data_IF_418551927183
#
_entry.id   IF_418551927183
#
_cell.length_a   1.000
_cell.length_b   1.000
_cell.length_c   1.000
_cell.angle_alpha   90.00
_cell.angle_beta   90.00
_cell.angle_gamma   90.00
#
_symmetry.space_group_name_H-M   'P 1'
#
loop_
_entity.id
_entity.type
_entity.pdbx_description
1 polymer ?
#
# COMPACT_ATOMS: atom_id res chain seq x y z
N UNK A 1 -24.70 -5.50 20.35
CA UNK A 1 -23.27 -5.01 19.43
C UNK A 1 -21.95 -5.07 20.55
N UNK A 2 -21.51 -6.47 19.77
CA UNK A 2 -20.28 -6.83 20.75
C UNK A 2 -19.61 -7.72 19.87
N UNK A 3 -20.19 -8.12 18.18
CA UNK A 3 -19.16 -9.08 17.23
C UNK A 3 -18.28 -7.68 16.42
N UNK A 4 -18.34 -6.46 16.86
CA UNK A 4 -17.16 -5.65 15.24
C UNK A 4 -16.40 -5.31 16.51
N UNK A 5 -16.36 -5.68 17.50
CA UNK A 5 -14.69 -5.37 17.91
C UNK A 5 -13.48 -6.50 18.42
N UNK A 6 -14.24 -7.95 17.83
CA UNK A 6 -13.45 -8.84 17.95
C UNK A 6 -12.83 -9.17 16.89
N UNK A 7 -13.29 -8.23 15.79
CA UNK A 7 -12.64 -8.98 14.56
C UNK A 7 -11.19 -7.90 14.39
N UNK A 8 -11.62 -6.64 14.84
CA UNK A 8 -10.28 -5.91 14.87
C UNK A 8 -9.35 -6.69 15.36
N UNK A 9 -9.47 -7.32 16.60
CA UNK A 9 -8.15 -7.81 17.81
C UNK A 9 -7.94 -8.70 17.35
N UNK A 10 -8.46 -9.88 16.39
CA UNK A 10 -7.84 -11.00 16.13
C UNK A 10 -7.05 -10.90 14.59
N UNK A 11 -6.93 -9.74 14.21
CA UNK A 11 -6.08 -9.26 13.09
C UNK A 11 -4.71 -8.75 13.34
N UNK A 12 -4.65 -8.08 14.84
CA UNK A 12 -3.66 -7.42 15.45
C UNK A 12 -2.47 -8.31 16.04
N UNK A 13 -2.90 -9.53 15.49
CA UNK A 13 -2.11 -10.63 16.16
C UNK A 13 -1.14 -11.80 15.94
N UNK A 14 -1.47 -11.58 14.39
CA UNK A 14 -0.99 -12.06 13.17
C UNK A 14 0.15 -11.39 13.20
N UNK A 15 1.59 -11.77 13.67
CA UNK A 15 3.04 -11.44 13.40
C UNK A 15 3.68 -10.17 13.38
N UNK A 16 3.42 -9.65 14.31
CA UNK A 16 4.31 -8.09 14.35
C UNK A 16 5.44 -8.09 15.82
N UNK A 17 5.64 -9.40 15.98
CA UNK A 17 6.87 -9.38 17.18
C UNK A 17 7.81 -10.31 16.59
N UNK A 18 8.53 -9.34 15.54
CA UNK A 18 9.78 -9.96 15.13
C UNK A 18 10.35 -8.09 14.61
N UNK A 19 11.31 -8.07 15.99
CA UNK A 19 12.07 -6.67 16.25
C UNK A 19 12.96 -8.03 15.28
N UNK A 20 13.53 -7.34 14.17
CA UNK A 20 14.83 -7.60 12.98
C UNK A 20 14.88 -6.87 11.55
N UNK A 21 15.81 -6.71 10.62
CA UNK A 21 15.60 -6.30 9.32
C UNK A 21 15.22 -6.72 8.46
N UNK A 22 14.08 -7.83 8.63
CA UNK A 22 12.68 -8.33 8.13
C UNK A 22 11.67 -8.15 8.06
N UNK A 23 11.30 -6.90 9.51
CA UNK A 23 10.50 -5.93 9.59
C UNK A 23 10.26 -4.69 8.46
N UNK A 24 11.64 -4.17 8.42
CA UNK A 24 11.61 -2.82 7.34
C UNK A 24 11.47 -3.08 6.14
N UNK A 25 11.76 -4.35 5.16
CA UNK A 25 11.77 -4.84 3.94
C UNK A 25 10.45 -5.24 3.82
N UNK A 26 9.56 -5.74 4.67
CA UNK A 26 8.33 -6.67 5.10
C UNK A 26 7.05 -5.21 4.84
N UNK A 27 6.95 -4.00 4.58
CA UNK A 27 6.28 -3.00 4.09
C UNK A 27 6.48 -2.55 2.78
N UNK A 28 7.55 -2.62 2.36
CA UNK A 28 8.07 -2.74 1.28
C UNK A 28 7.74 -3.87 0.29
N UNK A 29 7.99 -5.05 0.68
CA UNK A 29 7.54 -5.72 0.02
C UNK A 29 6.06 -6.54 -0.02
N UNK A 30 4.98 -5.78 0.85
CA UNK A 30 3.70 -5.76 0.95
C UNK A 30 3.32 -5.10 0.02
N UNK A 31 3.93 -3.86 0.30
CA UNK A 31 3.12 -2.64 -0.71
C UNK A 31 3.79 -3.04 -2.66
N UNK A 32 4.69 -4.04 -2.47
CA UNK A 32 4.60 -4.27 -4.41
C UNK A 32 3.88 -5.69 -4.10
N UNK A 33 3.70 -6.77 -3.19
CA UNK A 33 3.06 -7.39 -3.73
C UNK A 33 1.25 -7.35 -3.62
N UNK A 34 0.88 -6.17 -2.79
CA UNK A 34 -1.06 -5.72 -2.91
C UNK A 34 -0.83 -4.71 -4.40
N UNK A 35 0.11 -4.18 -4.77
CA UNK A 35 -0.01 -3.38 -5.81
C UNK A 35 0.03 -4.57 -7.44
N UNK A 36 0.80 -5.71 -6.84
CA UNK A 36 0.78 -6.47 -7.98
C UNK A 36 -0.71 -7.24 -8.01
N UNK A 37 -1.27 -7.81 -7.04
CA UNK A 37 -2.85 -8.41 -6.89
C UNK A 37 -3.80 -7.31 -7.27
N UNK A 38 -3.48 -5.93 -6.61
CA UNK A 38 -4.66 -5.42 -7.22
C UNK A 38 -4.60 -5.31 -9.07
N UNK A 39 -3.68 -5.02 -9.39
CA UNK A 39 -3.00 -4.68 -10.71
C UNK A 39 -3.83 -6.25 -11.58
N UNK A 40 -3.58 -7.71 -11.24
CA UNK A 40 -3.58 -8.98 -11.66
C UNK A 40 -5.07 -8.85 -11.77
N UNK A 41 -6.08 -8.70 -10.53
CA UNK A 41 -7.56 -8.71 -10.20
C UNK A 41 -8.28 -7.77 -11.02
N UNK A 42 -7.79 -6.72 -11.32
CA UNK A 42 -8.52 -5.55 -12.12
C UNK A 42 -8.52 -6.19 -13.68
N UNK A 43 -7.43 -7.02 -13.92
CA UNK A 43 -6.74 -7.64 -15.44
C UNK A 43 -8.11 -9.10 -15.77
N UNK A 44 -8.46 -9.27 -14.65
CA UNK A 44 -9.09 -10.66 -14.73
C UNK A 44 -8.49 -11.70 -14.40
N UNK A 45 -7.36 -11.55 -13.76
CA UNK A 45 -6.05 -12.70 -13.64
C UNK A 45 -6.32 -12.88 -12.20
N UNK A 46 -6.57 -14.05 -11.89
CA UNK A 46 -6.30 -14.64 -10.22
C UNK A 46 -7.43 -13.90 -9.60
N UNK A 47 -8.47 -14.59 -9.25
CA UNK A 47 -9.14 -13.99 -8.04
C UNK A 47 -8.71 -14.79 -6.79
N UNK A 48 -7.58 -13.77 -6.35
CA UNK A 48 -6.79 -13.91 -4.30
C UNK A 48 -7.98 -14.58 -3.53
N UNK A 49 -7.93 -15.16 -3.06
CA UNK A 49 -8.39 -15.53 -1.24
C UNK A 49 -8.09 -15.07 -0.24
N UNK A 50 -7.65 -13.95 -0.31
CA UNK A 50 -7.31 -12.98 0.31
C UNK A 50 -7.85 -11.63 0.12
N UNK A 51 -9.10 -11.32 0.96
CA UNK A 51 -9.69 -9.79 1.01
C UNK A 51 -10.33 -9.31 -0.19
N UNK A 52 -11.01 -8.31 -0.01
CA UNK A 52 -11.83 -7.71 -1.65
C UNK A 52 -10.55 -6.70 -1.97
N UNK A 53 -10.79 -6.46 -3.02
CA UNK A 53 -9.88 -5.01 -3.69
C UNK A 53 -10.13 -3.76 -2.74
N UNK A 54 -11.03 -3.70 -2.30
CA UNK A 54 -11.19 -2.59 -1.45
C UNK A 54 -10.05 -2.87 -0.19
N UNK A 55 -10.17 -3.75 0.21
CA UNK A 55 -9.50 -4.36 1.44
C UNK A 55 -8.12 -3.76 1.12
N UNK A 56 -7.83 -4.69 0.06
CA UNK A 56 -6.54 -4.41 -0.42
C UNK A 56 -5.89 -3.10 -0.62
N UNK A 57 -6.65 -2.30 -1.09
CA UNK A 57 -6.21 -1.28 -1.48
C UNK A 57 -5.97 0.05 0.14
N UNK A 58 -6.95 -0.26 0.53
CA UNK A 58 -6.84 -0.01 1.57
C UNK A 58 -6.06 -0.51 3.11
N UNK A 59 -5.53 -1.53 2.68
CA UNK A 59 -4.11 -1.90 3.18
C UNK A 59 -3.23 -1.35 3.08
N UNK A 60 -2.66 -0.87 1.26
CA UNK A 60 -2.26 -0.44 0.95
C UNK A 60 -1.41 1.11 1.34
N UNK A 61 -2.87 2.05 1.55
CA UNK A 61 -2.93 2.70 2.11
C UNK A 61 -2.43 3.56 3.25
N UNK A 62 -2.88 2.46 3.98
CA UNK A 62 -2.25 2.49 5.23
C UNK A 62 -0.77 2.19 5.59
N UNK A 63 -0.34 1.18 4.75
CA UNK A 63 1.25 0.88 4.91
C UNK A 63 1.81 2.01 4.36
N UNK A 64 1.62 2.71 3.48
CA UNK A 64 2.21 3.60 2.98
C UNK A 64 1.85 5.04 4.14
N UNK A 65 1.17 5.48 4.78
CA UNK A 65 0.50 6.58 5.98
C UNK A 65 1.71 6.27 6.91
N UNK A 66 2.11 4.59 7.47
CA UNK A 66 3.31 4.67 8.41
C UNK A 66 4.60 4.44 7.69
N UNK A 67 5.03 3.76 6.26
CA UNK A 67 5.99 4.86 5.80
C UNK A 67 6.11 6.25 5.86
N UNK A 68 5.37 6.68 5.17
CA UNK A 68 5.75 8.18 5.07
C UNK A 68 5.48 8.92 6.52
N UNK A 69 4.93 8.80 7.63
CA UNK A 69 5.40 8.84 8.54
C UNK A 69 6.89 8.37 9.38
N UNK A 70 7.27 7.58 8.90
CA UNK A 70 8.65 7.01 9.54
C UNK A 70 9.81 8.52 8.37
N UNK A 71 9.39 8.34 7.51
CA UNK A 71 10.30 8.80 6.34
C UNK A 71 9.86 10.53 6.33
N UNK A 72 9.35 11.02 7.20
CA UNK A 72 8.55 12.72 7.38
C UNK A 72 9.49 12.88 8.28
N UNK A 73 9.82 11.86 9.58
CA UNK A 73 11.05 12.35 10.52
C UNK A 73 12.26 13.23 10.26
N UNK A 74 12.22 14.16 10.28
CA UNK A 74 13.56 14.95 10.10
C UNK A 74 14.96 14.24 10.43
N UNK A 75 14.85 13.02 11.08
CA UNK A 75 16.40 12.56 11.12
C UNK A 75 16.92 11.59 10.11
N UNK A 76 18.43 12.15 9.37
CA UNK A 76 18.68 10.75 8.79
C UNK A 76 18.75 9.71 8.92
N UNK A 77 19.23 9.42 10.46
CA UNK A 77 19.61 8.69 10.75
C UNK A 77 18.16 7.40 10.52
N UNK A 78 17.07 7.80 10.92
CA UNK A 78 15.69 7.04 10.79
C UNK A 78 15.63 6.74 9.20
N UNK A 79 15.84 8.14 8.34
CA UNK A 79 15.77 7.43 6.59
C UNK A 79 17.02 6.33 6.65
N UNK A 80 17.62 6.58 7.38
CA UNK A 80 18.52 5.27 6.77
C UNK A 80 18.12 4.15 7.24
N UNK A 81 17.65 3.82 8.29
CA UNK A 81 16.84 2.21 8.61
C UNK A 81 15.43 1.85 7.56
N UNK A 82 15.01 3.06 7.01
CA UNK A 82 13.80 2.37 6.66
C UNK A 82 14.26 2.71 4.79
N UNK A 83 15.64 2.44 4.36
CA UNK A 83 15.60 2.89 2.76
C UNK A 83 15.59 1.61 2.22
N UNK A 84 15.40 0.58 2.90
CA UNK A 84 15.57 -0.66 1.98
C UNK A 84 14.01 -0.88 2.05
N UNK A 85 13.20 -0.68 2.75
CA UNK A 85 11.65 -0.16 2.62
C UNK A 85 11.41 0.56 1.60
N UNK A 86 11.59 2.10 1.28
CA UNK A 86 11.69 2.92 0.60
C UNK A 86 11.95 2.64 -0.99
N UNK A 87 13.55 1.53 -0.98
CA UNK A 87 13.90 1.53 -2.14
C UNK A 87 13.01 0.35 -2.65
N UNK A 88 12.46 -0.79 -1.77
CA UNK A 88 11.17 -1.58 -2.40
C UNK A 88 10.03 -0.89 -3.05
N UNK A 89 9.43 -0.21 -2.13
CA UNK A 89 8.58 0.27 -2.72
C UNK A 89 8.37 1.57 -3.85
N UNK A 90 9.58 2.20 -3.99
CA UNK A 90 9.93 3.19 -5.37
C UNK A 90 10.54 2.66 -6.18
N UNK A 91 11.16 1.59 -6.67
CA UNK A 91 11.90 1.35 -7.56
C UNK A 91 10.88 -0.26 -7.90
N UNK A 92 10.52 -0.77 -7.25
CA UNK A 92 9.57 -2.11 -7.51
C UNK A 92 8.16 -2.11 -6.89
N UNK A 93 7.41 -1.49 -6.17
CA UNK A 93 6.37 -1.16 -5.70
C UNK A 93 5.50 0.30 -6.66
N UNK A 94 6.12 0.76 -6.69
CA UNK A 94 5.47 2.45 -8.19
C UNK A 94 5.23 1.76 -8.81
N UNK A 95 6.34 1.34 -9.80
CA UNK A 95 5.73 0.82 -11.62
C UNK A 95 5.13 0.37 -11.56
N UNK A 96 4.36 -1.21 -10.50
CA UNK A 96 3.36 -1.77 -10.85
C UNK A 96 1.91 -1.24 -10.31
N UNK A 97 1.89 -0.28 -9.18
CA UNK A 97 0.86 0.83 -8.60
C UNK A 97 0.37 1.87 -10.08
N UNK A 98 1.83 2.37 -10.24
CA UNK A 98 1.32 3.29 -11.76
C UNK A 98 0.35 3.18 -12.46
N UNK A 99 0.59 1.00 -12.86
CA UNK A 99 -0.32 0.62 -13.78
C UNK A 99 -1.48 0.29 -13.60
N UNK A 100 -1.50 0.53 -11.92
CA UNK A 100 -3.24 0.73 -12.08
C UNK A 100 -4.20 1.35 -12.80
N UNK A 101 -5.14 1.04 -13.83
CA UNK A 101 -6.45 1.60 -14.09
C UNK A 101 -7.28 0.98 -13.73
N UNK A 102 -8.49 2.07 -13.78
CA UNK A 102 -9.66 1.38 -13.58
C UNK A 102 -11.01 2.40 -14.30
N UNK A 103 -11.95 1.32 -14.80
CA UNK A 103 -13.10 2.58 -15.52
C UNK A 103 -14.45 1.84 -14.14
N UNK A 104 -14.59 3.36 -14.08
CA UNK A 104 -16.61 3.28 -13.51
C UNK A 104 -16.70 1.93 -13.56
N UNK A 105 -17.54 1.65 -14.66
CA UNK A 105 -17.88 1.06 -15.35
C UNK A 105 -17.65 -0.35 -15.19
N UNK A 106 -16.13 -0.60 -15.53
CA UNK A 106 -15.63 -2.08 -15.07
C UNK A 106 -16.05 -2.69 -13.96
N UNK A 107 -15.67 -1.54 -12.74
CA UNK A 107 -15.76 -1.65 -11.49
C UNK A 107 -17.82 -2.30 -10.64
N UNK A 108 -18.48 -1.49 -11.53
CA UNK A 108 -19.92 -2.01 -11.35
C UNK A 108 -20.00 -3.22 -11.85
N UNK A 109 -19.92 -3.23 -12.86
CA UNK A 109 -20.03 -4.72 -13.86
C UNK A 109 -19.11 -6.02 -12.82
N UNK A 110 -17.74 -6.13 -12.73
CA UNK A 110 -17.16 -7.02 -12.45
C UNK A 110 -17.07 -7.38 -11.09
N UNK A 111 -17.37 -6.44 -9.96
CA UNK A 111 -16.83 -6.03 -8.31
C UNK A 111 -18.11 -5.84 -7.90
N UNK A 112 -19.46 -5.77 -8.87
CA UNK A 112 -20.76 -4.97 -7.96
C UNK A 112 -20.86 -4.08 -7.30
N UNK A 113 -19.60 -3.49 -7.47
CA UNK A 113 -19.62 -1.94 -6.20
C UNK A 113 -20.74 -1.09 -6.62
N UNK A 114 -20.93 -0.25 -5.46
CA UNK A 114 -21.53 0.93 -5.21
C UNK A 114 -21.24 1.69 -5.96
N UNK A 115 -21.49 3.28 -6.07
CA UNK A 115 -20.88 4.95 -5.92
C UNK A 115 -20.09 5.06 -5.11
N UNK A 116 -20.34 4.41 -3.80
CA UNK A 116 -19.79 4.72 -2.57
C UNK A 116 -18.25 4.03 -2.64
N UNK A 117 -18.19 2.49 -2.69
CA UNK A 117 -17.23 1.84 -2.94
C UNK A 117 -16.34 2.29 -3.82
N UNK A 118 -16.87 2.70 -5.17
CA UNK A 118 -16.04 3.27 -6.40
C UNK A 118 -15.04 4.60 -5.96
N UNK A 119 -16.15 5.24 -5.11
CA UNK A 119 -15.48 6.23 -4.56
C UNK A 119 -13.89 6.61 -3.90
N UNK A 120 -14.36 5.95 -2.69
CA UNK A 120 -13.45 5.25 -1.66
C UNK A 120 -12.30 4.38 -2.64
N UNK A 121 -12.52 3.71 -3.57
CA UNK A 121 -11.35 3.00 -3.78
C UNK A 121 -10.50 4.26 -4.77
N UNK A 122 -11.15 5.27 -5.71
CA UNK A 122 -10.46 6.17 -6.54
C UNK A 122 -9.98 7.63 -5.68
N UNK A 123 -10.50 7.03 -4.46
CA UNK A 123 -9.81 8.23 -3.19
C UNK A 123 -8.64 7.48 -2.38
N UNK A 124 -8.58 6.50 -2.43
CA UNK A 124 -7.28 6.16 -1.89
C UNK A 124 -6.55 5.25 -3.01
N UNK A 125 -6.82 5.01 -4.39
CA UNK A 125 -5.97 5.39 -4.93
C UNK A 125 -5.28 6.83 -5.60
N UNK A 126 -5.64 7.95 -5.20
CA UNK A 126 -5.12 9.30 -5.60
C UNK A 126 -4.00 9.58 -4.58
N UNK A 127 -4.68 9.14 -3.30
CA UNK A 127 -4.00 9.50 -1.73
C UNK A 127 -2.71 8.62 -1.87
N UNK A 128 -3.11 7.40 -2.35
CA UNK A 128 -1.46 6.55 -2.56
C UNK A 128 -0.45 7.36 -3.39
N UNK A 129 -1.13 7.78 -4.71
CA UNK A 129 -0.02 8.45 -6.23
C UNK A 129 0.50 9.52 -5.01
N UNK A 130 -0.32 10.47 -4.48
CA UNK A 130 0.21 11.32 -3.76
C UNK A 130 0.96 11.47 -2.39
N UNK A 131 1.06 9.85 -1.95
CA UNK A 131 2.37 9.90 -1.24
C UNK A 131 3.33 9.27 -1.95
N UNK A 132 3.54 8.84 -2.54
CA UNK A 132 4.57 8.09 -3.85
C UNK A 132 5.19 9.55 -4.08
N UNK A 133 4.25 10.19 -4.90
CA UNK A 133 4.85 11.51 -5.21
C UNK A 133 5.78 12.38 -4.20
N UNK A 134 5.10 12.37 -3.06
CA UNK A 134 6.04 12.72 -1.31
C UNK A 134 7.35 11.91 -1.43
N UNK A 135 7.07 10.74 -1.32
CA UNK A 135 8.32 10.27 -1.14
C UNK A 135 9.63 10.37 -1.74
N UNK A 136 9.09 10.10 -2.96
CA UNK A 136 10.00 11.07 -4.18
C UNK A 136 10.97 11.75 -3.57
N UNK A 137 9.84 13.08 -3.29
CA UNK A 137 10.46 14.18 -2.73
C UNK A 137 11.66 13.92 -1.65
N UNK A 138 11.06 13.27 -0.83
CA UNK A 138 11.93 13.01 0.54
C UNK A 138 13.10 12.31 0.00
N UNK A 139 13.11 11.28 -0.91
CA UNK A 139 14.79 10.73 -1.18
C UNK A 139 15.08 11.42 -1.78
N UNK A 140 14.68 12.85 -3.06
CA UNK A 140 15.21 13.75 -3.33
C UNK A 140 16.65 14.52 -2.54
N UNK A 141 15.35 14.83 -1.37
CA UNK A 141 16.45 15.44 0.11
C UNK A 141 17.37 14.92 0.67
N UNK A 142 17.00 13.77 0.56
CA UNK A 142 18.33 12.83 1.35
C UNK A 142 19.20 12.66 0.57
N UNK A 143 19.40 13.03 -0.65
CA UNK A 143 20.36 12.67 -1.93
C UNK A 143 20.29 11.02 -1.83
N UNK A 144 18.77 10.20 -1.81
CA UNK A 144 18.64 9.09 -2.21
C UNK A 144 18.64 9.23 -3.48
N UNK A 145 19.38 8.39 -4.40
CA UNK A 145 19.15 8.07 -6.42
C UNK A 145 18.60 7.04 -5.72
N UNK A 146 16.89 7.19 -6.79
CA UNK A 146 16.15 5.94 -7.00
C UNK A 146 16.79 5.60 -8.22
N UNK A 147 16.87 4.52 -8.36
CA UNK A 147 17.36 4.20 -9.98
C UNK A 147 16.20 3.76 -11.04
#
# INVERSE_FOLDING_TARGET
MLVVLLVAASLYHIGWSQEGPLFDAGVGHMFRALASNILDELRGKNVSVVGDLLTKISFLSGGMKQLMSLAESKSYQVFETIKPMVREVMEKGKPKFEKIKFNDGDLVERFAWNSTQIAQFRDLHSEIKGMLKRLEKICKLHNYKIS
#
